data_IF_923064037287
#
_entry.id   IF_923064037287
#
_cell.length_a   1.000
_cell.length_b   1.000
_cell.length_c   1.000
_cell.angle_alpha   90.00
_cell.angle_beta   90.00
_cell.angle_gamma   90.00
#
_symmetry.space_group_name_H-M   'P 1'
#
loop_
_entity.id
_entity.type
_entity.pdbx_description
1 polymer ?
#
# COMPACT_ATOMS: atom_id res chain seq x y z
N UNK A 1 28.44 13.79 3.80
CA UNK A 1 29.93 14.59 3.31
C UNK A 1 30.96 13.45 2.82
N UNK A 2 31.26 12.35 3.94
CA UNK A 2 32.16 11.15 3.71
C UNK A 2 31.67 10.25 2.65
N UNK A 3 30.70 10.20 2.22
CA UNK A 3 30.29 9.88 0.66
C UNK A 3 30.57 10.41 -0.67
N UNK A 4 31.17 12.09 -0.38
CA UNK A 4 31.81 12.85 -1.32
C UNK A 4 32.82 13.31 -1.65
N UNK A 5 33.59 12.75 -2.70
CA UNK A 5 34.71 13.23 -3.38
C UNK A 5 35.23 14.68 -2.36
N UNK A 6 36.72 14.87 -1.59
CA UNK A 6 36.99 15.87 -0.90
C UNK A 6 36.59 17.12 -1.90
N UNK A 7 37.09 16.96 -3.12
CA UNK A 7 37.21 18.17 -3.65
C UNK A 7 36.32 19.09 -4.13
N UNK A 8 34.60 18.20 -3.97
CA UNK A 8 33.76 18.34 -4.09
C UNK A 8 32.84 19.26 -2.86
N UNK A 9 33.42 18.80 -1.94
CA UNK A 9 32.77 19.00 -0.35
C UNK A 9 32.48 20.78 -0.22
N UNK A 10 33.85 21.51 -0.43
CA UNK A 10 33.05 23.08 -0.48
C UNK A 10 31.96 23.40 -1.49
N UNK A 11 31.95 22.80 -2.52
CA UNK A 11 30.80 23.20 -3.99
C UNK A 11 29.50 23.23 -3.47
N UNK A 12 29.36 21.43 -3.17
CA UNK A 12 28.67 20.91 -1.85
C UNK A 12 28.05 21.30 -1.06
N UNK A 13 28.79 22.18 0.17
CA UNK A 13 28.85 23.09 0.92
C UNK A 13 28.26 24.52 0.66
N UNK A 14 28.43 25.07 -0.38
CA UNK A 14 28.08 26.40 -0.65
C UNK A 14 26.75 26.05 -1.36
N UNK A 15 26.69 25.31 -2.13
CA UNK A 15 24.72 25.13 -2.99
C UNK A 15 23.80 24.52 -1.81
N UNK A 16 24.36 24.02 -0.74
CA UNK A 16 24.08 23.25 0.18
C UNK A 16 23.39 24.69 1.10
N UNK A 17 23.95 25.86 1.57
CA UNK A 17 24.13 26.89 2.31
C UNK A 17 22.79 28.07 1.30
N UNK A 18 22.88 27.69 -0.06
CA UNK A 18 22.08 28.64 -0.85
C UNK A 18 20.25 27.83 -0.73
N UNK A 19 20.24 26.56 -0.86
CA UNK A 19 19.22 25.66 -0.60
C UNK A 19 18.49 26.03 0.49
N UNK A 20 19.38 26.13 1.78
CA UNK A 20 19.12 26.19 3.26
C UNK A 20 18.12 27.34 3.29
N UNK A 21 18.98 28.40 2.62
CA UNK A 21 18.49 29.80 2.97
C UNK A 21 16.53 30.08 1.89
N UNK A 22 17.11 29.31 1.09
CA UNK A 22 15.56 29.40 -0.21
C UNK A 22 14.57 28.53 0.75
N UNK A 23 14.76 27.39 1.63
CA UNK A 23 13.81 26.65 2.34
C UNK A 23 13.33 27.28 3.43
N UNK A 24 14.40 28.31 4.19
CA UNK A 24 13.94 29.41 5.51
C UNK A 24 12.85 30.91 4.87
N UNK A 25 13.38 31.16 3.79
CA UNK A 25 12.49 32.21 2.70
C UNK A 25 11.13 31.52 2.53
N UNK A 26 11.05 30.24 1.96
CA UNK A 26 10.19 29.32 1.70
C UNK A 26 8.87 29.06 2.71
N UNK A 27 9.94 28.87 3.98
CA UNK A 27 8.98 28.73 5.72
C UNK A 27 8.42 29.81 5.67
N UNK A 28 9.04 31.14 5.69
CA UNK A 28 8.51 32.58 5.79
C UNK A 28 7.15 32.61 5.04
N UNK A 29 7.29 32.36 3.89
CA UNK A 29 6.17 32.68 2.81
C UNK A 29 5.06 32.24 3.49
N UNK A 30 5.32 30.68 3.99
CA UNK A 30 4.19 29.55 4.67
C UNK A 30 3.58 31.05 5.84
N UNK A 31 4.10 30.83 6.70
CA UNK A 31 4.03 31.75 7.67
C UNK A 31 3.33 33.14 7.45
N UNK A 32 3.46 33.67 6.18
CA UNK A 32 2.69 34.77 5.73
C UNK A 32 1.38 34.72 5.16
N UNK A 33 1.12 33.30 4.81
CA UNK A 33 0.12 32.57 4.08
C UNK A 33 -0.80 32.33 4.55
N UNK A 34 -0.59 31.51 5.59
CA UNK A 34 -1.65 30.92 6.79
C UNK A 34 -2.90 32.01 7.11
N UNK A 35 -2.48 32.97 7.79
CA UNK A 35 -3.41 34.27 8.55
C UNK A 35 -4.55 34.49 6.77
N UNK A 36 -4.09 34.06 5.79
CA UNK A 36 -4.78 34.11 4.26
C UNK A 36 -5.79 33.11 4.08
N UNK A 37 -5.19 31.73 4.60
CA UNK A 37 -5.41 30.65 3.66
C UNK A 37 -6.91 30.11 4.56
N UNK A 38 -8.04 30.79 3.93
CA UNK A 38 -9.47 30.40 4.19
C UNK A 38 -10.12 29.46 3.33
N UNK A 39 -9.86 28.62 2.73
CA UNK A 39 -9.82 28.06 1.31
C UNK A 39 -10.59 26.96 2.32
N UNK A 40 -11.45 26.26 1.62
CA UNK A 40 -12.23 24.83 2.38
C UNK A 40 -10.94 23.65 1.29
N UNK A 41 -10.26 22.86 2.44
CA UNK A 41 -9.65 21.73 2.07
C UNK A 41 -10.68 20.24 1.02
N UNK A 42 -11.81 20.51 1.33
CA UNK A 42 -12.53 19.62 0.52
C UNK A 42 -12.75 20.07 -1.18
N UNK A 43 -12.00 18.70 -1.72
CA UNK A 43 -12.25 18.52 -3.22
C UNK A 43 -13.12 18.56 -4.10
N UNK A 44 -14.10 18.25 -3.63
CA UNK A 44 -15.70 18.34 -4.30
C UNK A 44 -16.19 17.42 -5.39
N UNK A 45 -17.08 17.01 -5.17
CA UNK A 45 -17.84 16.16 -6.00
C UNK A 45 -17.56 16.06 -7.14
N UNK A 46 -17.31 17.09 -8.18
CA UNK A 46 -17.40 17.17 -9.08
C UNK A 46 -15.96 17.08 -10.12
N UNK A 47 -15.04 17.75 -9.18
CA UNK A 47 -13.69 17.29 -9.03
C UNK A 47 -13.03 15.89 -8.71
N UNK A 48 -13.80 15.31 -7.93
CA UNK A 48 -13.28 13.91 -7.71
C UNK A 48 -13.62 13.07 -8.74
N UNK A 49 -15.40 12.90 -8.98
CA UNK A 49 -15.60 12.26 -10.01
C UNK A 49 -15.01 11.92 -11.38
N UNK A 50 -14.65 13.31 -11.68
CA UNK A 50 -13.55 13.99 -12.61
C UNK A 50 -12.23 12.88 -12.67
N UNK A 51 -11.65 12.73 -11.44
CA UNK A 51 -10.50 11.62 -11.66
C UNK A 51 -11.07 10.23 -11.45
N UNK A 52 -12.00 9.82 -11.16
CA UNK A 52 -12.12 8.90 -11.02
C UNK A 52 -13.06 8.55 -12.49
N UNK A 53 -14.03 8.98 -13.08
CA UNK A 53 -14.44 9.12 -14.33
C UNK A 53 -13.46 9.28 -15.37
N UNK A 54 -12.57 10.10 -15.90
CA UNK A 54 -12.54 10.93 -16.97
C UNK A 54 -10.93 10.38 -16.53
N UNK A 55 -9.79 10.49 -15.56
CA UNK A 55 -8.52 9.88 -15.24
C UNK A 55 -8.39 8.28 -15.30
N UNK A 56 -8.72 7.92 -14.23
CA UNK A 56 -8.98 6.44 -14.27
C UNK A 56 -10.14 5.56 -14.88
N UNK A 57 -10.82 6.02 -15.84
CA UNK A 57 -11.73 6.24 -16.63
C UNK A 57 -12.93 4.93 -15.78
N UNK A 58 -12.65 4.89 -14.76
CA UNK A 58 -14.47 3.74 -13.76
C UNK A 58 -15.52 4.26 -14.30
N UNK A 59 -16.33 3.83 -14.35
CA UNK A 59 -18.21 3.89 -14.79
C UNK A 59 -18.76 4.20 -13.60
N UNK A 60 -18.36 4.02 -12.09
CA UNK A 60 -18.92 4.45 -11.49
C UNK A 60 -18.25 5.78 -10.61
N UNK A 61 -19.30 6.76 -10.10
CA UNK A 61 -18.85 8.28 -9.09
C UNK A 61 -18.37 7.74 -7.58
N UNK A 62 -18.07 8.80 -6.73
CA UNK A 62 -17.64 8.86 -5.85
C UNK A 62 -18.40 8.24 -4.45
N UNK A 63 -20.23 8.16 -4.69
CA UNK A 63 -21.81 7.92 -3.89
C UNK A 63 -21.31 6.46 -4.16
N UNK A 64 -20.97 5.82 -5.43
CA UNK A 64 -21.50 4.48 -5.98
C UNK A 64 -20.05 3.50 -5.44
N UNK A 65 -19.11 3.76 -5.71
CA UNK A 65 -17.65 3.76 -4.72
C UNK A 65 -17.96 3.67 -3.35
N UNK A 66 -18.85 4.44 -2.37
CA UNK A 66 -18.70 4.25 -1.14
C UNK A 66 -19.85 3.38 -0.63
N UNK A 67 -20.70 3.25 -1.49
CA UNK A 67 -21.66 2.24 -0.95
C UNK A 67 -20.67 0.83 -1.51
N UNK A 68 -20.55 0.50 -2.76
CA UNK A 68 -19.63 -0.42 -2.60
C UNK A 68 -18.67 -0.93 -1.28
N UNK A 69 -17.57 0.20 -0.87
CA UNK A 69 -16.86 -0.04 0.09
C UNK A 69 -17.82 -0.27 1.64
N UNK A 70 -18.86 0.31 1.78
CA UNK A 70 -19.81 -0.17 2.63
C UNK A 70 -19.72 -1.63 2.88
N UNK A 71 -20.53 -2.27 1.82
CA UNK A 71 -20.29 -3.76 1.55
C UNK A 71 -19.41 -4.60 1.65
N UNK A 72 -18.62 -3.97 1.37
CA UNK A 72 -16.84 -5.05 1.87
C UNK A 72 -16.76 -4.61 3.14
N UNK A 73 -17.10 -3.53 3.92
CA UNK A 73 -16.62 -3.65 5.52
C UNK A 73 -17.61 -4.19 5.83
N UNK A 74 -19.03 -4.70 5.51
CA UNK A 74 -19.87 -5.43 6.16
C UNK A 74 -19.30 -7.19 6.16
N UNK A 75 -18.54 -7.61 5.08
CA UNK A 75 -18.51 -8.42 4.52
C UNK A 75 -17.10 -9.53 5.15
N UNK A 76 -15.92 -8.14 5.20
CA UNK A 76 -14.34 -8.31 5.79
C UNK A 76 -14.90 -8.25 7.80
N UNK A 77 -15.61 -7.45 7.89
CA UNK A 77 -15.76 -7.19 9.27
C UNK A 77 -16.51 -9.18 10.16
N UNK A 78 -17.15 -9.34 9.06
CA UNK A 78 -17.99 -10.80 9.31
C UNK A 78 -16.71 -11.71 9.26
N UNK A 79 -15.61 -11.96 8.35
CA UNK A 79 -14.36 -13.06 8.84
C UNK A 79 -13.74 -12.93 9.51
N UNK A 80 -13.39 -11.16 10.37
CA UNK A 80 -12.73 -11.04 10.74
C UNK A 80 -13.37 -11.62 12.56
N UNK A 81 -14.93 -11.18 12.87
CA UNK A 81 -15.41 -11.92 13.96
C UNK A 81 -15.76 -13.13 13.65
N UNK A 82 -15.55 -14.02 12.68
CA UNK A 82 -15.15 -15.21 12.77
C UNK A 82 -14.17 -16.08 12.96
N UNK A 83 -12.81 -15.63 12.47
CA UNK A 83 -11.96 -15.31 12.94
C UNK A 83 -11.42 -15.14 14.64
N UNK A 84 -11.84 -14.01 14.96
CA UNK A 84 -12.12 -14.07 16.30
C UNK A 84 -12.72 -14.83 17.21
N UNK A 85 -13.74 -15.23 17.03
CA UNK A 85 -14.37 -16.70 17.70
C UNK A 85 -13.63 -17.65 17.60
N UNK A 86 -12.95 -18.12 16.43
CA UNK A 86 -11.74 -19.30 16.44
C UNK A 86 -10.80 -19.17 17.06
N UNK A 87 -10.03 -18.26 17.22
CA UNK A 87 -9.05 -17.80 17.74
C UNK A 87 -9.22 -17.66 19.43
N UNK A 88 -10.24 -16.88 19.76
CA UNK A 88 -10.35 -16.66 21.02
C UNK A 88 -12.06 -16.57 21.80
N UNK A 89 -12.40 -17.59 21.16
CA UNK A 89 -14.74 -17.90 21.66
C UNK A 89 -15.09 -16.61 21.91
N UNK A 90 -14.80 -15.63 21.13
CA UNK A 90 -15.24 -14.44 21.13
C UNK A 90 -15.35 -13.56 19.75
N UNK A 91 -16.33 -12.87 19.35
CA UNK A 91 -16.71 -11.83 18.24
C UNK A 91 -15.43 -10.84 18.06
N UNK A 92 -15.11 -10.40 19.35
CA UNK A 92 -14.58 -9.40 19.65
C UNK A 92 -13.29 -8.78 18.70
N UNK A 93 -12.82 -8.70 17.71
CA UNK A 93 -11.67 -8.92 16.76
C UNK A 93 -11.12 -7.58 16.65
N UNK A 94 -11.11 -6.58 17.77
CA UNK A 94 -10.69 -5.61 17.78
C UNK A 94 -9.34 -5.80 19.12
N UNK A 95 -10.34 -6.49 20.10
CA UNK A 95 -9.16 -7.20 21.38
C UNK A 95 -8.37 -8.52 20.64
N UNK A 96 -9.12 -9.10 20.24
CA UNK A 96 -8.19 -10.68 19.94
C UNK A 96 -6.81 -10.18 18.63
N UNK A 97 -7.38 -8.54 18.10
CA UNK A 97 -5.92 -8.25 17.44
C UNK A 97 -5.01 -7.36 18.11
N UNK A 98 -5.11 -6.84 19.06
CA UNK A 98 -4.92 -5.82 20.05
C UNK A 98 -3.60 -6.89 21.04
N UNK A 99 -4.32 -7.96 21.29
CA UNK A 99 -3.72 -9.29 21.71
C UNK A 99 -2.45 -10.12 20.92
N UNK A 100 -3.01 -10.14 19.93
CA UNK A 100 -1.86 -10.50 18.89
C UNK A 100 -0.67 -10.04 18.53
N UNK A 101 -0.91 -8.37 18.57
CA UNK A 101 0.29 -7.47 18.55
C UNK A 101 1.21 -7.51 19.05
N UNK A 102 0.56 -8.85 20.17
CA UNK A 102 2.12 -8.34 21.32
C UNK A 102 3.03 -9.79 21.26
N UNK A 103 2.89 -10.20 20.24
CA UNK A 103 3.70 -11.17 19.49
C UNK A 103 4.48 -10.54 18.53
N UNK A 104 5.36 -9.85 19.06
CA UNK A 104 6.09 -9.15 17.97
C UNK A 104 7.93 -9.36 18.33
N UNK A 105 8.50 -8.67 17.30
CA UNK A 105 9.93 -8.59 17.36
C UNK A 105 10.23 -7.43 18.42
N UNK A 106 11.26 -8.28 19.08
CA UNK A 106 11.90 -7.24 20.55
C UNK A 106 13.26 -5.92 20.21
N UNK A 107 13.71 -6.63 19.04
CA UNK A 107 14.50 -5.09 18.23
C UNK A 107 14.33 -4.66 17.15
N UNK A 108 14.34 -3.55 16.34
CA UNK A 108 14.34 -3.56 14.79
C UNK A 108 14.86 -4.16 13.89
N UNK A 109 16.13 -4.86 14.87
CA UNK A 109 16.96 -6.03 13.76
C UNK A 109 16.35 -6.81 13.80
N UNK A 110 15.02 -7.58 14.94
CA UNK A 110 14.48 -8.94 15.00
C UNK A 110 13.17 -8.39 13.72
N UNK A 111 13.00 -7.27 13.81
CA UNK A 111 12.19 -6.89 13.06
C UNK A 111 12.04 -7.04 11.63
N UNK A 112 13.30 -6.45 10.92
CA UNK A 112 14.12 -6.42 9.53
C UNK A 112 14.05 -7.84 9.52
N UNK A 113 15.05 -8.99 9.83
CA UNK A 113 14.98 -10.39 9.75
C UNK A 113 13.65 -10.87 9.75
N UNK A 114 12.86 -10.97 10.25
CA UNK A 114 11.51 -11.09 10.04
C UNK A 114 10.56 -11.07 8.78
N UNK A 115 10.69 -9.30 8.74
CA UNK A 115 10.97 -9.40 7.19
C UNK A 115 11.38 -9.89 5.80
N UNK A 116 12.76 -10.28 6.12
CA UNK A 116 13.69 -10.69 4.95
C UNK A 116 12.90 -12.15 4.84
N UNK A 117 12.88 -12.78 6.13
CA UNK A 117 12.54 -13.88 6.02
C UNK A 117 10.76 -14.56 5.07
N UNK A 118 9.72 -13.44 5.99
CA UNK A 118 8.57 -13.55 5.19
C UNK A 118 8.82 -13.25 3.74
N UNK A 119 9.72 -12.19 3.02
CA UNK A 119 9.62 -12.20 1.69
C UNK A 119 10.55 -13.23 1.21
N UNK A 120 11.34 -13.57 1.48
CA UNK A 120 12.07 -14.94 1.66
C UNK A 120 10.78 -16.00 0.92
N UNK A 121 10.35 -16.28 1.95
CA UNK A 121 8.74 -17.53 1.85
C UNK A 121 8.10 -17.25 0.85
N UNK A 122 7.76 -15.73 0.61
CA UNK A 122 6.66 -15.36 -0.40
C UNK A 122 7.05 -15.89 -1.73
N UNK A 123 8.13 -15.34 -1.76
CA UNK A 123 8.65 -15.78 -3.18
C UNK A 123 8.76 -17.15 -3.72
N UNK A 124 9.51 -17.66 -2.70
CA UNK A 124 9.56 -19.49 -2.55
C UNK A 124 8.06 -19.79 -3.01
N UNK A 125 7.59 -19.63 -2.12
CA UNK A 125 5.91 -20.19 -2.23
C UNK A 125 5.44 -19.88 -3.85
N UNK A 126 5.61 -18.33 -4.38
CA UNK A 126 5.34 -18.17 -6.11
C UNK A 126 6.10 -19.21 -6.85
N UNK A 127 7.39 -19.53 -6.73
CA UNK A 127 8.27 -20.39 -7.38
C UNK A 127 7.47 -21.56 -7.23
N UNK A 128 7.31 -21.89 -5.84
CA UNK A 128 6.68 -23.85 -5.90
C UNK A 128 5.46 -23.94 -6.63
N UNK A 129 4.79 -23.11 -6.51
CA UNK A 129 3.15 -22.71 -7.10
C UNK A 129 3.53 -22.37 -8.64
N UNK A 130 4.36 -21.57 -9.10
CA UNK A 130 3.73 -21.77 -10.47
C UNK A 130 3.22 -20.24 -10.83
N UNK A 131 2.79 -19.35 -9.79
CA UNK A 131 1.87 -18.43 -9.99
C UNK A 131 1.96 -17.32 -11.01
N UNK A 132 3.28 -16.95 -11.11
CA UNK A 132 3.75 -15.88 -11.88
C UNK A 132 5.20 -16.21 -12.56
N UNK A 133 5.50 -15.46 -13.43
CA UNK A 133 7.08 -15.56 -13.64
C UNK A 133 7.81 -14.54 -13.15
N UNK A 134 9.26 -15.11 -13.07
CA UNK A 134 10.08 -14.35 -12.68
C UNK A 134 11.31 -13.33 -13.76
N UNK A 135 11.33 -12.80 -13.83
CA UNK A 135 12.34 -11.78 -14.59
C UNK A 135 13.82 -12.09 -14.28
N UNK A 136 14.62 -11.94 -14.91
CA UNK A 136 15.98 -12.64 -15.22
C UNK A 136 16.62 -11.11 -13.75
N UNK A 137 17.27 -11.38 -12.78
CA UNK A 137 17.81 -10.89 -11.82
C UNK A 137 17.23 -9.67 -11.37
N UNK A 138 15.82 -9.99 -11.19
CA UNK A 138 15.45 -9.46 -10.18
C UNK A 138 16.00 -9.66 -8.48
N UNK A 139 15.37 -8.40 -8.35
CA UNK A 139 16.26 -9.28 -6.46
C UNK A 139 14.99 -7.97 -5.59
N UNK A 140 15.07 -8.06 -4.32
CA UNK A 140 14.07 -7.20 -3.44
C UNK A 140 15.11 -7.70 -2.32
N UNK A 141 16.09 -5.91 -1.88
CA UNK A 141 16.17 -6.40 -0.08
C UNK A 141 15.46 -5.94 0.77
N UNK A 142 15.54 -6.47 2.07
CA UNK A 142 15.06 -5.76 2.61
C UNK A 142 15.97 -5.59 3.79
N UNK A 143 16.03 -3.93 3.88
CA UNK A 143 16.68 -3.24 4.74
C UNK A 143 16.32 -2.60 5.63
N UNK A 144 16.97 -1.42 6.46
CA UNK A 144 16.45 -0.28 7.38
C UNK A 144 16.01 0.76 6.66
N UNK A 145 14.92 1.61 7.31
CA UNK A 145 14.55 2.68 6.49
C UNK A 145 15.85 3.39 6.49
N UNK A 146 16.05 4.07 5.67
CA UNK A 146 16.85 5.47 5.72
C UNK A 146 17.04 6.50 6.76
N UNK A 147 18.05 6.89 7.50
CA UNK A 147 17.40 7.72 8.79
C UNK A 147 17.41 8.96 8.39
N UNK A 148 16.91 9.99 7.35
CA UNK A 148 16.58 10.55 6.80
C UNK A 148 15.05 10.13 6.44
N UNK A 149 14.41 9.33 6.80
CA UNK A 149 13.14 8.81 6.63
C UNK A 149 12.16 8.73 7.72
N UNK A 150 13.24 7.64 8.65
CA UNK A 150 12.33 7.57 10.37
C UNK A 150 11.88 7.92 10.29
N UNK A 151 11.75 9.73 10.76
CA UNK A 151 11.00 11.02 11.51
C UNK A 151 10.11 11.22 10.42
N UNK A 152 9.74 10.61 9.35
CA UNK A 152 8.63 11.12 8.43
C UNK A 152 7.84 10.23 7.98
N UNK A 153 8.53 8.67 7.81
CA UNK A 153 7.70 7.37 7.09
C UNK A 153 7.69 6.72 8.60
N UNK A 154 6.56 6.14 8.82
CA UNK A 154 6.13 5.66 10.07
C UNK A 154 5.90 3.96 9.71
N UNK A 155 5.86 3.21 8.34
CA UNK A 155 5.57 2.20 7.58
C UNK A 155 6.52 1.82 6.58
N UNK A 156 6.54 0.32 6.55
CA UNK A 156 6.84 -0.15 5.55
C UNK A 156 6.99 0.59 4.45
N UNK A 157 8.08 0.67 3.44
CA UNK A 157 7.73 1.09 2.20
C UNK A 157 9.12 0.87 0.94
N UNK A 158 8.19 0.65 -0.19
CA UNK A 158 9.33 0.08 -1.38
C UNK A 158 9.78 1.30 -2.28
N UNK A 159 11.24 0.47 -2.74
CA UNK A 159 11.48 1.62 -3.73
C UNK A 159 11.86 0.62 -5.02
N UNK A 160 11.44 1.56 -6.05
CA UNK A 160 11.56 0.13 -7.57
C UNK A 160 12.83 0.52 -8.01
N UNK A 161 13.45 -0.97 -8.83
CA UNK A 161 14.63 -0.45 -9.53
C UNK A 161 13.92 0.82 -10.72
N UNK A 162 14.99 1.52 -10.49
CA UNK A 162 14.82 2.88 -11.75
C UNK A 162 15.04 2.40 -12.87
N UNK A 163 13.91 2.85 -13.76
CA UNK A 163 13.10 2.33 -14.67
C UNK A 163 14.56 2.45 -15.93
N UNK A 164 15.30 3.32 -15.75
CA UNK A 164 16.29 3.30 -17.27
C UNK A 164 17.39 2.91 -17.18
N UNK A 165 17.87 2.13 -16.03
CA UNK A 165 18.95 1.37 -15.37
C UNK A 165 18.78 -0.03 -15.96
N UNK A 166 19.72 -0.78 -16.40
CA UNK A 166 20.05 -2.33 -16.57
C UNK A 166 19.56 -3.33 -14.74
N UNK A 167 19.48 -1.90 -13.69
CA UNK A 167 19.41 -3.05 -12.28
C UNK A 167 17.61 -2.99 -12.22
N UNK A 168 17.67 -4.68 -12.04
CA UNK A 168 15.94 -5.13 -11.83
C UNK A 168 15.91 -4.97 -9.91
N UNK A 169 16.90 -4.54 -9.24
CA UNK A 169 16.61 -4.46 -7.62
C UNK A 169 15.93 -3.47 -7.44
N UNK A 170 15.17 -4.00 -6.41
CA UNK A 170 14.44 -3.05 -5.61
C UNK A 170 14.87 -2.81 -4.02
N UNK A 171 14.44 -2.13 -2.93
CA UNK A 171 14.59 -1.72 -1.64
C UNK A 171 13.33 -2.06 -1.31
N UNK A 172 13.24 -3.13 -0.13
CA UNK A 172 12.02 -2.97 0.70
C UNK A 172 12.65 -2.41 1.98
N UNK A 173 12.12 -1.28 2.52
CA UNK A 173 12.67 -0.39 3.65
C UNK A 173 11.81 -0.82 4.83
N UNK A 174 12.14 -1.41 5.77
CA UNK A 174 11.44 -1.68 7.12
C UNK A 174 11.31 -0.19 7.78
N UNK A 175 10.17 -0.10 8.67
CA UNK A 175 10.47 1.21 9.27
C UNK A 175 10.85 1.09 10.56
N UNK A 176 12.24 1.84 10.68
CA UNK A 176 12.97 1.87 11.83
C UNK A 176 12.79 2.96 12.74
N UNK A 177 12.81 2.96 13.76
CA UNK A 177 12.70 4.32 14.69
C UNK A 177 13.36 5.14 14.46
N UNK A 178 12.91 6.82 14.67
CA UNK A 178 14.01 7.67 14.29
C UNK A 178 15.21 7.42 15.57
N UNK A 179 16.30 8.20 14.93
CA UNK A 179 17.61 8.16 15.93
C UNK A 179 16.87 9.01 17.05
N UNK A 180 17.31 8.82 18.30
CA UNK A 180 17.02 9.62 19.66
C UNK A 180 15.27 9.10 20.22
N UNK A 181 14.44 7.93 19.39
CA UNK A 181 13.30 7.41 19.22
C UNK A 181 13.35 7.27 21.17
N UNK A 182 11.93 7.32 21.94
CA UNK A 182 12.10 6.50 23.47
C UNK A 182 11.83 5.37 23.49
N UNK A 183 11.60 4.76 24.36
CA UNK A 183 11.43 3.51 24.34
C UNK A 183 9.81 3.28 24.15
N UNK A 184 9.27 3.78 24.77
CA UNK A 184 7.82 3.94 23.84
C UNK A 184 7.41 4.02 22.76
N UNK A 185 8.01 4.97 22.13
CA UNK A 185 8.02 4.47 20.33
C UNK A 185 8.69 4.17 19.63
N UNK A 186 9.95 3.13 20.12
CA UNK A 186 10.11 2.02 19.38
C UNK A 186 9.71 0.70 19.89
N UNK A 187 8.83 0.55 21.03
CA UNK A 187 7.83 -0.89 21.52
C UNK A 187 6.54 -0.44 20.58
N UNK A 188 5.86 0.49 20.73
CA UNK A 188 4.71 1.20 19.65
C UNK A 188 5.32 0.71 18.42
N UNK A 189 6.35 1.10 17.75
CA UNK A 189 6.76 0.56 16.09
C UNK A 189 6.98 -0.34 16.32
N UNK A 190 6.99 -1.39 17.27
CA UNK A 190 7.96 -3.05 17.16
C UNK A 190 6.28 -3.48 16.96
N UNK A 191 5.05 -3.00 18.09
CA UNK A 191 4.23 -3.50 18.18
C UNK A 191 3.08 -3.61 16.27
N UNK A 192 3.20 -2.19 16.23
CA UNK A 192 2.74 -1.80 14.91
C UNK A 192 3.49 -2.65 13.67
N UNK A 193 4.33 -3.96 13.93
CA UNK A 193 5.25 -4.51 13.24
C UNK A 193 4.72 -5.91 13.77
N UNK A 194 3.99 -6.59 14.69
CA UNK A 194 3.96 -7.52 15.11
C UNK A 194 4.71 -8.74 14.14
N UNK A 195 4.57 -10.16 14.85
CA UNK A 195 4.78 -11.43 13.41
C UNK A 195 4.03 -11.59 13.06
N UNK A 196 2.53 -12.06 13.81
CA UNK A 196 1.32 -11.97 13.10
C UNK A 196 1.02 -11.17 11.46
N UNK A 197 1.66 -10.32 11.46
CA UNK A 197 1.19 -8.79 10.88
C UNK A 197 2.26 -8.72 9.30
N UNK A 198 3.76 -9.06 9.73
CA UNK A 198 4.89 -8.95 8.73
C UNK A 198 4.18 -9.75 7.17
N UNK A 199 4.26 -11.00 7.53
CA UNK A 199 3.80 -11.11 6.32
C UNK A 199 2.66 -10.94 5.73
N UNK A 200 1.51 -10.47 5.46
CA UNK A 200 1.01 -9.82 4.80
C UNK A 200 1.45 -8.23 4.29
N UNK A 201 2.71 -7.99 5.22
CA UNK A 201 3.07 -6.14 4.93
C UNK A 201 4.49 -6.87 3.81
N UNK A 202 4.81 -7.97 3.82
CA UNK A 202 5.73 -8.50 2.93
C UNK A 202 5.45 -8.83 1.79
N UNK A 203 4.29 -9.61 1.50
CA UNK A 203 3.85 -9.93 0.60
C UNK A 203 3.20 -8.52 -0.32
N UNK A 204 2.74 -7.29 0.48
CA UNK A 204 2.17 -6.04 0.01
C UNK A 204 3.70 -5.20 -0.61
N UNK A 205 4.51 -5.30 0.03
CA UNK A 205 5.53 -4.47 -0.73
C UNK A 205 6.93 -5.44 -1.48
N UNK A 206 6.34 -6.55 -1.24
CA UNK A 206 7.82 -7.37 -1.99
C UNK A 206 6.99 -8.10 -3.27
N UNK A 207 6.96 -9.72 -2.47
CA UNK A 207 6.31 -10.11 -3.90
C UNK A 207 4.93 -10.98 -3.53
N UNK A 208 4.25 -11.24 -3.99
CA UNK A 208 4.38 -11.08 -5.65
C UNK A 208 3.65 -8.75 -5.86
N UNK A 209 3.87 -8.11 -4.79
CA UNK A 209 2.88 -7.12 -4.17
C UNK A 209 4.09 -5.73 -5.23
N UNK A 210 4.00 -4.90 -4.41
CA UNK A 210 5.09 -4.18 -5.15
C UNK A 210 6.36 -4.14 -6.02
N UNK A 211 7.52 -5.13 -5.66
CA UNK A 211 8.48 -5.46 -5.63
C UNK A 211 8.05 -5.90 -7.36
N UNK A 212 7.51 -7.23 -7.07
CA UNK A 212 7.40 -7.80 -8.50
C UNK A 212 6.56 -7.38 -9.21
N UNK A 213 5.35 -6.43 -9.39
CA UNK A 213 4.63 -5.87 -10.25
C UNK A 213 5.39 -4.47 -10.94
N UNK A 214 6.64 -3.52 -10.04
CA UNK A 214 6.76 -2.81 -10.54
C UNK A 214 8.46 -3.07 -11.79
N UNK A 215 9.13 -4.63 -11.28
CA UNK A 215 9.96 -5.56 -11.73
C UNK A 215 9.27 -5.65 -13.48
N UNK A 216 8.17 -5.93 -13.61
CA UNK A 216 7.48 -6.59 -14.19
C UNK A 216 6.80 -5.46 -15.10
N UNK A 217 6.43 -4.23 -15.04
CA UNK A 217 6.37 -2.85 -15.91
C UNK A 217 7.43 -2.91 -16.32
N UNK A 218 8.64 -2.80 -15.78
CA UNK A 218 10.05 -1.86 -16.37
C UNK A 218 10.43 -2.85 -17.19
N UNK A 219 9.85 -4.08 -17.55
CA UNK A 219 10.05 -5.17 -19.03
C UNK A 219 9.06 -4.24 -20.16
N UNK A 220 8.23 -3.24 -19.75
CA UNK A 220 7.18 -2.66 -20.91
C UNK A 220 8.43 -2.33 -21.77
N UNK A 221 8.32 -2.19 -23.02
CA UNK A 221 8.76 -1.87 -23.92
C UNK A 221 8.82 0.27 -24.62
N UNK A 222 7.45 0.32 -23.77
CA UNK A 222 7.26 1.83 -24.03
C UNK A 222 7.60 2.48 -22.66
N UNK A 223 9.01 3.36 -22.59
CA UNK A 223 9.36 4.10 -21.88
C UNK A 223 8.10 5.16 -20.77
N UNK A 224 6.95 4.98 -21.70
CA UNK A 224 5.93 6.03 -21.39
C UNK A 224 5.53 4.92 -20.30
N UNK A 225 5.25 3.80 -20.42
CA UNK A 225 4.76 2.33 -19.90
C UNK A 225 5.77 2.17 -18.30
N UNK A 226 6.73 1.86 -18.43
CA UNK A 226 8.36 1.67 -17.74
C UNK A 226 8.09 2.93 -16.44
N UNK A 227 7.42 4.63 -16.96
CA UNK A 227 7.05 5.43 -15.64
C UNK A 227 5.55 6.38 -15.12
N UNK A 228 5.05 5.81 -16.06
CA UNK A 228 4.13 6.19 -15.72
C UNK A 228 2.76 4.78 -14.68
N UNK A 229 2.64 6.03 -13.93
CA UNK A 229 1.54 4.88 -12.90
C UNK A 229 0.40 5.93 -11.89
N UNK A 230 -0.46 4.90 -11.68
CA UNK A 230 -1.63 5.70 -10.66
C UNK A 230 -1.87 4.45 -9.85
N UNK A 231 -1.90 5.87 -8.71
CA UNK A 231 -1.77 4.38 -7.11
C UNK A 231 -3.37 3.64 -7.04
N UNK A 232 -4.28 4.07 -7.92
CA UNK A 232 -5.30 2.49 -8.32
C UNK A 232 -4.89 1.51 -8.32
N UNK A 233 -3.81 1.17 -9.79
CA UNK A 233 -3.08 0.19 -9.97
C UNK A 233 -2.26 -0.52 -9.01
N UNK A 234 -0.93 0.55 -8.61
CA UNK A 234 -0.10 -0.06 -7.61
C UNK A 234 -0.62 -0.30 -6.58
N UNK A 235 -1.37 0.42 -5.79
CA UNK A 235 -1.82 -0.01 -4.89
C UNK A 235 -3.03 -1.84 -4.71
N UNK A 236 -3.70 -0.79 -6.03
CA UNK A 236 -4.69 -1.90 -5.88
C UNK A 236 -4.20 -3.67 -6.47
N UNK A 237 -2.98 -3.37 -6.67
CA UNK A 237 -2.25 -4.77 -7.00
C UNK A 237 -1.46 -5.09 -5.92
N UNK A 238 -0.92 -4.30 -5.25
CA UNK A 238 -0.34 -5.10 -4.10
C UNK A 238 -1.30 -5.87 -3.06
N UNK A 239 -2.98 -4.77 -2.81
CA UNK A 239 -3.57 -5.82 -2.05
C UNK A 239 -4.72 -6.98 -2.15
N UNK A 240 -4.58 -6.43 -3.74
CA UNK A 240 -4.99 -8.19 -4.49
C UNK A 240 -4.09 -8.65 -4.32
N UNK A 241 -2.65 -9.03 -4.36
CA UNK A 241 -1.93 -9.93 -4.34
C UNK A 241 -1.49 -10.29 -2.78
N UNK A 242 -1.65 -9.70 -1.94
CA UNK A 242 -2.40 -10.02 -0.51
C UNK A 242 -3.14 -11.04 -0.20
N UNK A 243 -4.29 -10.68 -1.18
CA UNK A 243 -5.42 -11.35 -0.95
C UNK A 243 -5.05 -12.79 -1.85
N UNK A 244 -4.57 -12.95 -3.03
CA UNK A 244 -4.76 -13.92 -4.24
C UNK A 244 -3.70 -14.96 -3.14
N UNK A 245 -2.49 -14.76 -2.53
CA UNK A 245 -1.38 -15.54 -1.96
C UNK A 245 -2.25 -16.51 -0.62
N UNK A 246 -3.80 -15.69 0.17
CA UNK A 246 -4.38 -16.01 0.86
C UNK A 246 -5.37 -17.17 -0.14
N UNK A 247 -5.89 -16.39 -0.64
CA UNK A 247 -6.68 -17.90 -1.82
C UNK A 247 -5.78 -18.91 -2.39
N UNK A 248 -4.46 -18.56 -2.06
CA UNK A 248 -3.92 -20.00 -2.59
C UNK A 248 -2.99 -20.71 -1.80
N UNK A 249 -3.79 -20.23 -0.19
CA UNK A 249 -2.52 -21.09 0.96
C UNK A 249 -1.64 -20.72 1.05
N UNK A 250 -0.88 -19.76 1.37
CA UNK A 250 -0.03 -18.61 1.68
C UNK A 250 0.69 -18.65 2.98
N UNK A 251 -0.59 -18.08 3.38
CA UNK A 251 -1.14 -17.54 5.10
C UNK A 251 -1.99 -19.27 5.31
N UNK A 252 -0.76 -19.80 6.26
CA UNK A 252 -1.16 -21.15 7.23
C UNK A 252 -1.34 -20.75 8.40
N UNK A 253 -1.70 -20.13 8.83
CA UNK A 253 -2.08 -19.22 10.36
C UNK A 253 -3.08 -18.23 10.18
N UNK A 254 -4.27 -18.78 10.87
CA UNK A 254 -4.98 -17.94 10.88
C UNK A 254 -5.12 -16.57 11.61
N UNK A 255 -3.96 -16.53 12.53
CA UNK A 255 -3.26 -14.90 12.87
C UNK A 255 -2.69 -14.19 11.91
N UNK A 256 -2.12 -15.02 10.58
CA UNK A 256 -1.74 -14.39 9.56
C UNK A 256 -2.90 -13.99 8.74
N UNK A 257 -3.91 -14.47 8.27
CA UNK A 257 -5.37 -14.29 7.67
C UNK A 257 -6.00 -13.22 8.36
N UNK A 258 -6.12 -13.06 9.77
CA UNK A 258 -6.82 -11.97 10.41
C UNK A 258 -6.16 -10.28 10.12
N UNK A 259 -4.73 -10.46 10.55
CA UNK A 259 -4.16 -8.62 9.85
C UNK A 259 -4.42 -8.70 8.44
N UNK A 260 -4.34 -9.61 7.35
CA UNK A 260 -4.66 -9.56 5.99
C UNK A 260 -6.17 -8.95 5.92
N UNK A 261 -7.04 -9.11 6.87
CA UNK A 261 -8.28 -8.96 6.38
C UNK A 261 -8.87 -7.06 7.26
N UNK A 262 -7.75 -7.61 8.64
CA UNK A 262 -7.86 -5.90 8.95
C UNK A 262 -6.92 -5.31 7.90
N UNK A 263 -5.91 -5.31 7.47
CA UNK A 263 -5.38 -4.60 6.39
C UNK A 263 -6.36 -3.92 5.19
N UNK A 264 -7.40 -5.49 4.39
CA UNK A 264 -8.47 -4.85 3.51
C UNK A 264 -9.24 -4.03 4.25
N UNK A 265 -9.77 -4.35 5.69
CA UNK A 265 -10.74 -3.30 5.97
C UNK A 265 -10.16 -2.13 6.69
N UNK A 266 -9.48 -2.01 7.18
CA UNK A 266 -8.80 -0.56 6.88
C UNK A 266 -9.15 0.39 5.20
N UNK A 267 -8.49 -0.67 4.48
CA UNK A 267 -8.55 0.37 3.10
C UNK A 267 -9.87 0.08 2.52
N UNK A 268 -10.95 -0.32 3.08
CA UNK A 268 -12.44 -0.11 3.01
C UNK A 268 -12.95 1.18 3.64
N UNK A 269 -12.24 1.17 4.90
CA UNK A 269 -12.94 2.78 5.66
C UNK A 269 -12.44 3.79 4.95
N UNK A 270 -11.00 3.49 4.63
CA UNK A 270 -10.28 4.90 3.76
C UNK A 270 -11.64 5.34 2.66
N UNK A 271 -11.83 4.20 1.79
CA UNK A 271 -13.16 4.98 1.10
C UNK A 271 -14.04 5.70 0.85
N UNK A 272 -14.62 5.13 2.27
CA UNK A 272 -16.01 5.55 2.20
C UNK A 272 -15.49 6.55 3.38
N UNK A 273 -14.59 7.54 4.22
CA UNK A 273 -13.96 8.64 4.44
C UNK A 273 -13.14 9.36 3.94
N UNK A 274 -12.35 8.99 3.11
CA UNK A 274 -11.59 9.68 1.76
C UNK A 274 -13.33 10.53 0.89
N UNK A 275 -14.14 9.93 0.05
CA UNK A 275 -15.35 10.29 -0.49
C UNK A 275 -16.24 11.24 0.28
N UNK A 276 -16.51 10.79 1.38
CA UNK A 276 -17.13 11.59 2.49
C UNK A 276 -16.50 12.40 2.65
N UNK A 277 -15.30 12.77 2.85
CA UNK A 277 -14.82 14.15 3.58
C UNK A 277 -14.54 14.92 2.53
N UNK A 278 -14.35 14.63 1.13
CA UNK A 278 -14.15 15.29 -0.23
C UNK A 278 -15.42 15.92 -0.79
N UNK A 279 -17.19 14.98 -0.08
CA UNK A 279 -17.94 15.51 -0.98
C UNK A 279 -18.69 16.50 0.22
N UNK A 280 -17.91 16.81 1.48
CA UNK A 280 -18.47 17.78 2.26
C UNK A 280 -19.37 16.75 3.14
N UNK A 281 -19.68 15.66 3.30
CA UNK A 281 -20.83 14.59 4.11
C UNK A 281 -19.80 14.66 5.88
N UNK A 282 -18.82 14.47 5.57
CA UNK A 282 -17.94 14.25 7.26
C UNK A 282 -16.86 15.21 7.65
N UNK A 283 -17.05 15.73 8.46
CA UNK A 283 -15.98 16.48 8.86
C UNK A 283 -14.77 15.67 9.88
N UNK A 284 -13.87 16.47 9.89
CA UNK A 284 -12.49 15.78 10.07
C UNK A 284 -12.50 14.31 11.13
N UNK A 285 -13.21 15.41 12.33
CA UNK A 285 -13.28 14.72 13.86
C UNK A 285 -13.89 12.95 13.65
N UNK A 286 -15.00 13.47 12.80
CA UNK A 286 -16.33 12.16 12.25
C UNK A 286 -15.50 11.27 11.44
N UNK A 287 -15.10 11.58 10.49
CA UNK A 287 -13.92 10.39 9.70
C UNK A 287 -12.75 9.91 10.51
N UNK A 288 -12.00 10.63 11.67
CA UNK A 288 -11.20 10.03 12.52
C UNK A 288 -12.25 9.25 13.10
N UNK A 289 -13.05 9.31 14.19
CA UNK A 289 -14.04 8.34 14.98
C UNK A 289 -14.60 7.10 13.87
N UNK A 290 -15.01 6.92 12.91
CA UNK A 290 -15.32 6.14 12.01
C UNK A 290 -13.64 5.36 11.42
N UNK A 291 -12.63 5.65 11.46
CA UNK A 291 -11.33 4.95 11.21
C UNK A 291 -11.48 4.16 12.63
N UNK A 292 -11.61 4.82 13.68
CA UNK A 292 -11.20 3.82 15.05
C UNK A 292 -12.11 2.96 14.98
N UNK A 293 -13.68 3.15 14.77
CA UNK A 293 -14.52 2.05 14.88
C UNK A 293 -13.99 0.98 13.83
N UNK A 294 -13.24 1.28 12.55
CA UNK A 294 -13.15 0.14 11.69
C UNK A 294 -11.51 0.02 11.56
N UNK A 295 -10.86 0.05 12.37
CA UNK A 295 -9.56 -0.29 12.40
C UNK A 295 -9.28 -0.57 13.56
N UNK A 296 -7.90 -1.42 13.37
CA UNK A 296 -6.86 -1.36 14.86
C UNK A 296 -5.78 -0.50 15.58
N UNK A 297 -6.38 0.64 15.10
CA UNK A 297 -5.48 2.01 14.82
C UNK A 297 -5.51 2.88 16.04
N UNK A 298 -4.66 3.31 16.92
CA UNK A 298 -4.38 4.42 17.90
C UNK A 298 -5.22 5.98 17.52
N UNK A 299 -5.57 6.43 18.24
CA UNK A 299 -6.37 8.18 17.63
C UNK A 299 -5.79 8.61 17.04
N UNK A 300 -4.00 9.10 17.74
CA UNK A 300 -2.82 9.70 17.42
C UNK A 300 -2.88 9.07 15.72
N UNK A 301 -2.86 7.96 15.41
CA UNK A 301 -2.73 7.82 14.24
C UNK A 301 -3.56 7.62 13.26
N UNK A 302 -4.79 7.48 13.82
CA UNK A 302 -6.03 7.70 12.89
C UNK A 302 -6.20 9.22 12.43
N UNK A 303 -5.46 10.59 13.50
CA UNK A 303 -5.58 11.59 13.41
C UNK A 303 -4.87 11.95 12.20
N UNK A 304 -3.85 11.55 12.14
CA UNK A 304 -2.47 11.62 11.23
C UNK A 304 -2.91 10.85 9.44
N UNK A 305 -3.27 9.89 9.52
CA UNK A 305 -4.10 9.50 8.51
C UNK A 305 -5.69 10.61 7.98
N UNK A 306 -5.81 10.55 8.98
CA UNK A 306 -7.28 11.84 8.49
C UNK A 306 -6.57 12.91 7.77
N UNK A 307 -6.04 13.15 8.38
CA UNK A 307 -4.92 14.70 7.73
C UNK A 307 -4.20 14.49 6.74
N UNK A 308 -4.07 13.26 6.50
CA UNK A 308 -3.32 13.24 5.25
C UNK A 308 -4.32 12.72 3.72
N UNK A 309 -5.50 12.45 4.43
CA UNK A 309 -6.57 12.21 3.29
C UNK A 309 -6.77 13.49 2.66
N UNK A 310 -7.34 14.35 3.74
CA UNK A 310 -7.75 15.36 3.53
C UNK A 310 -6.69 16.42 2.59
N UNK A 311 -5.40 16.23 2.60
CA UNK A 311 -4.40 16.94 1.53
C UNK A 311 -4.22 16.04 0.62
N UNK A 312 -4.63 15.09 0.78
CA UNK A 312 -4.19 14.25 -0.82
C UNK A 312 -5.72 13.54 -1.11
N UNK A 313 -6.41 14.35 -2.14
CA UNK A 313 -7.82 13.31 -2.34
C UNK A 313 -7.79 12.38 -3.24
N UNK A 314 -8.70 11.07 -3.19
CA UNK A 314 -8.76 10.33 -4.04
C UNK A 314 -7.46 8.76 -3.57
N UNK A 315 -6.28 9.45 -3.17
CA UNK A 315 -5.34 8.34 -2.99
C UNK A 315 -5.29 7.41 -2.19
N UNK A 316 -6.23 7.88 -0.78
CA UNK A 316 -6.47 6.67 0.34
C UNK A 316 -8.13 5.45 -0.26
N UNK A 317 -8.69 6.30 -1.02
CA UNK A 317 -9.76 5.29 -1.86
C UNK A 317 -9.27 4.20 -3.12
N UNK A 318 -7.82 4.83 -3.46
CA UNK A 318 -6.92 4.09 -4.53
C UNK A 318 -7.28 2.21 -4.46
N UNK A 319 -6.33 2.14 -2.82
CA UNK A 319 -6.03 0.90 -2.47
C UNK A 319 -7.28 -0.34 -3.03
N UNK A 320 -8.25 -0.39 -1.89
CA UNK A 320 -9.44 -1.15 -2.02
C UNK A 320 -10.34 -1.19 -3.43
N UNK A 321 -10.65 0.07 -4.14
CA UNK A 321 -11.30 0.06 -5.58
C UNK A 321 -10.26 -0.55 -6.50
N UNK A 322 -8.77 -0.48 -6.58
CA UNK A 322 -8.15 -1.22 -7.84
C UNK A 322 -7.97 -2.36 -7.13
N UNK A 323 -7.52 -3.46 -6.16
CA UNK A 323 -8.05 -4.69 -5.58
C UNK A 323 -9.19 -4.97 -6.49
N UNK A 324 -10.30 -4.24 -6.06
CA UNK A 324 -11.70 -5.30 -6.33
C UNK A 324 -11.86 -4.87 -7.70
N UNK A 325 -11.54 -4.27 -8.11
CA UNK A 325 -11.36 -4.14 -10.33
C UNK A 325 -10.33 -5.11 -10.61
N UNK A 326 -9.13 -5.34 -10.05
CA UNK A 326 -8.25 -6.21 -10.62
C UNK A 326 -9.17 -7.64 -10.88
N UNK A 327 -9.46 -7.72 -9.45
CA UNK A 327 -10.04 -9.02 -9.13
C UNK A 327 -11.51 -9.55 -10.14
N UNK A 328 -12.36 -8.06 -10.80
CA UNK A 328 -13.49 -8.35 -11.41
C UNK A 328 -12.40 -8.62 -13.06
N UNK A 329 -11.55 -8.18 -13.30
CA UNK A 329 -11.09 -8.22 -14.28
C UNK A 329 -10.33 -9.68 -14.39
N UNK A 330 -9.32 -10.62 -13.42
CA UNK A 330 -8.84 -11.52 -13.28
C UNK A 330 -10.51 -12.70 -14.02
N UNK A 331 -11.33 -12.24 -13.05
CA UNK A 331 -12.32 -13.30 -13.41
C UNK A 331 -12.74 -13.19 -14.57
N UNK A 332 -13.15 -12.26 -15.29
CA UNK A 332 -13.54 -12.22 -16.49
C UNK A 332 -12.54 -12.61 -17.87
N UNK A 333 -10.93 -12.70 -17.26
CA UNK A 333 -10.12 -13.03 -17.91
C UNK A 333 -10.24 -14.27 -18.47
N UNK A 334 -10.40 -15.29 -16.71
CA UNK A 334 -10.28 -16.94 -16.38
C UNK A 334 -11.74 -17.44 -17.43
N UNK A 335 -12.64 -16.72 -17.01
CA UNK A 335 -14.26 -16.64 -17.79
C UNK A 335 -14.14 -16.66 -19.50
N UNK A 336 -13.10 -15.61 -19.91
CA UNK A 336 -13.03 -15.98 -21.48
C UNK A 336 -12.14 -17.11 -21.73
N UNK A 337 -11.15 -17.58 -21.12
CA UNK A 337 -10.24 -18.80 -21.44
C UNK A 337 -10.72 -19.97 -20.90
N UNK A 338 -12.27 -20.03 -20.13
CA UNK A 338 -12.48 -21.47 -20.00
C UNK A 338 -12.02 -21.70 -18.74
N UNK A 339 -11.03 -21.37 -17.94
CA UNK A 339 -10.18 -21.39 -17.07
C UNK A 339 -11.14 -21.08 -15.57
N UNK A 340 -10.66 -22.01 -14.62
CA UNK A 340 -11.08 -21.24 -13.04
C UNK A 340 -9.90 -20.61 -12.24
N UNK A 341 -10.29 -20.11 -11.43
CA UNK A 341 -9.21 -19.56 -10.19
C UNK A 341 -8.17 -20.72 -9.90
N UNK A 342 -8.52 -22.21 -9.67
CA UNK A 342 -7.70 -23.24 -9.56
C UNK A 342 -6.55 -23.41 -10.86
N UNK A 343 -6.91 -22.89 -11.51
CA UNK A 343 -5.68 -23.17 -13.14
C UNK A 343 -4.82 -22.20 -12.63
N UNK A 344 -3.72 -22.90 -12.38
CA UNK A 344 -2.80 -22.46 -11.87
C UNK A 344 -1.64 -21.55 -13.32
N UNK A 345 -2.28 -22.10 -14.71
CA UNK A 345 -1.41 -21.80 -15.41
C UNK A 345 -2.18 -20.76 -16.58
N UNK A 346 -3.49 -20.64 -16.52
CA UNK A 346 -4.17 -19.38 -16.48
C UNK A 346 -3.84 -18.00 -15.63
N UNK A 347 -3.83 -18.35 -14.30
CA UNK A 347 -3.50 -17.56 -12.95
C UNK A 347 -2.23 -16.50 -13.69
N UNK A 348 -1.23 -17.42 -14.10
CA UNK A 348 0.75 -17.05 -14.24
C UNK A 348 0.34 -16.03 -15.48
N UNK A 349 -0.46 -16.60 -16.37
CA UNK A 349 -0.68 -15.54 -17.79
C UNK A 349 -1.44 -14.38 -17.36
N UNK A 350 -2.69 -14.19 -16.82
CA UNK A 350 -3.20 -13.17 -15.89
C UNK A 350 -2.13 -12.17 -15.40
N UNK A 351 -1.41 -12.48 -14.29
CA UNK A 351 -0.58 -11.73 -13.76
C UNK A 351 0.65 -11.55 -13.85
N UNK A 352 0.68 -12.23 -15.04
CA UNK A 352 2.20 -11.80 -16.26
C UNK A 352 1.78 -10.24 -17.02
N UNK A 353 0.80 -11.09 -17.77
CA UNK A 353 -0.29 -10.04 -18.75
C UNK A 353 -0.54 -8.11 -18.02
N UNK A 354 -1.51 -8.76 -17.07
CA UNK A 354 -1.92 -7.51 -16.57
C UNK A 354 -1.22 -6.68 -16.09
N UNK A 355 0.44 -6.88 -15.17
CA UNK A 355 1.60 -6.15 -14.65
C UNK A 355 2.54 -6.52 -15.39
N UNK A 356 2.70 -6.48 -16.92
CA UNK A 356 3.81 -6.18 -18.17
C UNK A 356 2.72 -4.82 -18.42
N UNK A 357 1.27 -4.82 -18.05
CA UNK A 357 0.73 -3.83 -18.78
C UNK A 357 1.16 -2.35 -18.21
N UNK A 358 2.01 -2.24 -17.25
CA UNK A 358 2.44 -1.14 -16.64
C UNK A 358 1.60 -1.00 -15.41
N UNK A 359 1.50 0.20 -14.85
CA UNK A 359 0.36 1.05 -13.82
C UNK A 359 -0.19 1.80 -14.49
N UNK A 360 -1.38 1.68 -15.55
CA UNK A 360 -1.65 2.08 -16.51
C UNK A 360 -3.56 2.31 -15.59
N UNK A 361 -4.16 3.32 -15.52
CA UNK A 361 -5.52 3.35 -14.93
C UNK A 361 -6.24 2.07 -15.35
N UNK A 362 -6.57 1.18 -14.41
CA UNK A 362 -7.57 0.02 -14.19
C UNK A 362 -8.13 -0.33 -15.61
N UNK A 363 -9.15 0.57 -16.08
CA UNK A 363 -9.56 0.49 -17.25
C UNK A 363 -9.04 -0.08 -18.71
N UNK A 364 -7.85 0.62 -18.73
CA UNK A 364 -7.11 0.40 -19.91
C UNK A 364 -6.03 -0.56 -19.73
N UNK A 365 -5.50 -0.95 -18.93
CA UNK A 365 -5.25 -2.47 -18.41
C UNK A 365 -6.27 -3.66 -18.66
N UNK A 366 -7.35 -3.65 -18.05
CA UNK A 366 -8.63 -4.48 -18.68
C UNK A 366 -8.59 -4.41 -20.39
N UNK A 367 -8.20 -3.37 -21.12
CA UNK A 367 -8.37 -3.61 -22.36
C UNK A 367 -7.14 -3.93 -22.74
N UNK A 368 -5.80 -3.81 -22.50
CA UNK A 368 -4.96 -4.64 -22.66
C UNK A 368 -4.36 -5.79 -22.20
N UNK A 369 -5.06 -6.83 -21.16
CA UNK A 369 -5.03 -7.77 -21.00
C UNK A 369 -6.32 -8.53 -21.40
N UNK A 370 -7.47 -8.38 -21.65
CA UNK A 370 -8.51 -8.60 -22.69
C UNK A 370 -8.28 -9.29 -23.95
N UNK A 371 -7.30 -7.89 -24.04
CA UNK A 371 -6.68 -8.80 -26.15
C UNK A 371 -5.05 -10.04 -25.97
N UNK A 372 -5.28 -10.51 -24.61
CA UNK A 372 -4.46 -11.72 -24.78
C UNK A 372 -5.19 -12.51 -24.20
N UNK A 373 -6.62 -12.64 -23.86
CA UNK A 373 -7.45 -13.91 -23.23
C UNK A 373 -7.98 -14.21 -24.73
#
# INVERSE_FOLDING_TARGET
LTQVEPANRPELAAAGAVAGDALEAYATFLEEMEPNATGDWAFGEDRYNGILQRAELFDFDARALRERARGQIEEISADLKRGAEELAGHEDWHTVLLELNKDRPLTPEAMRVGYEEWTAKARAFLVERGLVSFPAGEECTVEPSPPFQRPVLAVASYQDPPPFSSSMHGHFFVPYPPDGASEAEIAKRLESNSYPSIPSTAVHEAYPGHHWHLVMAKLNPSAVRQVFGTSYFAEGWALYAERMMRENGFYDDLRHIMFQYEAALFRAARIVVDTSLHLGEMTHQEAVDFMLEHSSMTEPTAIAEVTRYCSWPTQASSYLTGCLEILRIRDRFLEARGASQTDVDALRDFHDAITGAGTLPIALAERAVMATA
#
